data_IF_042221828413
#
_entry.id   IF_042221828413
#
_cell.length_a   1.000
_cell.length_b   1.000
_cell.length_c   1.000
_cell.angle_alpha   90.00
_cell.angle_beta   90.00
_cell.angle_gamma   90.00
#
_symmetry.space_group_name_H-M   'P 1'
#
loop_
_entity.id
_entity.type
_entity.pdbx_description
1 polymer ?
#
# COMPACT_ATOMS: atom_id res chain seq x y z
N UNK A 1 3.06 12.45 1.34
CA UNK A 1 1.72 12.00 0.70
C UNK A 1 0.94 12.42 2.06
N UNK A 2 -0.02 13.06 1.43
CA UNK A 2 -1.38 13.68 2.13
C UNK A 2 -2.46 13.44 1.71
N UNK A 3 -3.03 12.15 2.49
CA UNK A 3 -4.57 11.72 2.16
C UNK A 3 -5.74 11.55 2.71
N UNK A 4 -6.67 11.79 2.39
CA UNK A 4 -8.21 11.29 3.13
C UNK A 4 -8.92 10.07 2.40
N UNK A 5 -9.25 9.42 2.76
CA UNK A 5 -10.19 8.68 2.12
C UNK A 5 -12.24 8.06 2.99
N UNK A 6 -12.71 8.03 1.87
CA UNK A 6 -14.49 8.14 2.44
C UNK A 6 -14.64 7.13 1.31
N UNK A 7 -15.41 6.19 2.13
CA UNK A 7 -16.61 5.01 1.48
C UNK A 7 -17.99 5.85 1.71
N UNK A 8 -18.67 6.20 1.13
CA UNK A 8 -20.16 7.39 1.44
C UNK A 8 -19.79 8.27 2.83
N UNK A 9 -20.29 7.65 3.41
CA UNK A 9 -20.52 8.98 4.84
C UNK A 9 -19.47 8.68 5.72
N UNK A 10 -18.74 7.43 5.55
CA UNK A 10 -17.66 6.67 6.76
C UNK A 10 -16.37 7.10 5.63
N UNK A 11 -15.31 7.98 6.94
CA UNK A 11 -14.06 8.35 6.66
C UNK A 11 -13.41 7.62 7.29
N UNK A 12 -12.41 6.57 6.38
CA UNK A 12 -11.74 5.93 6.77
C UNK A 12 -9.94 5.95 6.64
N UNK A 13 -9.93 6.94 6.47
CA UNK A 13 -8.34 7.88 6.16
C UNK A 13 -8.59 9.51 6.67
N UNK A 14 -8.31 9.96 7.77
CA UNK A 14 -8.80 10.81 8.35
C UNK A 14 -7.49 11.59 7.69
N UNK A 15 -6.69 12.54 7.14
CA UNK A 15 -6.10 13.22 6.88
C UNK A 15 -4.44 12.64 7.42
N UNK A 16 -3.99 11.87 6.84
CA UNK A 16 -2.63 10.90 7.02
C UNK A 16 -1.70 11.47 5.95
N UNK A 17 -0.59 12.08 6.49
CA UNK A 17 0.71 12.69 6.10
C UNK A 17 1.72 12.01 6.41
N UNK A 18 2.44 11.34 5.68
CA UNK A 18 3.37 10.80 5.44
C UNK A 18 4.77 10.36 4.37
N UNK A 19 5.99 10.02 4.64
CA UNK A 19 7.16 10.10 4.18
C UNK A 19 7.72 8.67 4.06
N UNK A 20 8.01 7.71 2.89
CA UNK A 20 8.67 6.68 3.33
C UNK A 20 10.12 6.59 2.48
N UNK A 21 11.01 6.28 3.21
CA UNK A 21 12.49 6.91 2.69
C UNK A 21 12.92 5.55 1.78
N UNK A 22 13.87 5.54 0.90
CA UNK A 22 14.16 4.39 -0.06
C UNK A 22 15.21 3.70 1.16
N UNK A 23 15.21 2.38 0.64
CA UNK A 23 15.75 1.24 1.56
C UNK A 23 15.11 1.04 3.23
N UNK A 24 13.90 2.19 3.40
CA UNK A 24 13.30 2.03 4.71
C UNK A 24 12.58 0.85 5.02
N UNK A 25 12.25 0.43 5.98
CA UNK A 25 11.21 -0.86 6.35
C UNK A 25 10.41 0.13 7.48
N UNK A 26 9.20 0.16 6.77
CA UNK A 26 7.95 0.44 7.87
C UNK A 26 7.09 -0.25 7.96
N UNK A 27 6.60 -0.64 9.25
CA UNK A 27 5.81 -1.47 9.88
C UNK A 27 4.51 -0.63 10.36
N UNK A 28 2.97 -1.40 9.57
CA UNK A 28 2.10 -0.35 10.19
C UNK A 28 1.29 -1.05 11.11
N UNK A 29 0.93 -1.08 12.19
CA UNK A 29 0.04 -1.72 13.41
C UNK A 29 -1.11 -0.86 13.69
N UNK A 30 -1.81 -1.54 14.14
CA UNK A 30 -2.95 -1.14 14.88
C UNK A 30 -4.49 -2.58 14.97
N UNK A 31 -5.12 -2.01 15.19
CA UNK A 31 -6.63 -2.83 15.37
C UNK A 31 -7.16 -2.89 14.55
N UNK A 32 -8.03 -3.65 14.21
CA UNK A 32 -8.65 -4.12 12.59
C UNK A 32 -9.39 -3.15 12.62
N UNK A 33 -10.30 -2.41 10.76
CA UNK A 33 -10.72 -1.44 11.17
C UNK A 33 -10.09 -0.26 10.73
N UNK A 34 -8.89 -0.07 11.55
CA UNK A 34 -7.99 0.99 11.81
C UNK A 34 -7.42 1.98 10.53
N UNK A 35 -7.79 1.37 9.44
CA UNK A 35 -7.68 1.98 7.79
C UNK A 35 -6.24 1.81 7.33
N UNK A 36 -5.31 0.76 7.92
CA UNK A 36 -3.71 0.33 7.13
C UNK A 36 -3.99 -0.70 5.99
N UNK A 37 -4.98 -1.26 5.69
CA UNK A 37 -5.23 -1.92 4.54
C UNK A 37 -5.46 -0.94 3.10
N UNK A 38 -6.43 -0.12 3.89
CA UNK A 38 -6.82 1.07 2.66
C UNK A 38 -5.55 2.30 2.41
N UNK A 39 -4.91 2.54 3.63
CA UNK A 39 -3.88 3.60 3.52
C UNK A 39 -2.47 2.51 2.18
N UNK A 40 -2.57 1.16 2.82
CA UNK A 40 -1.55 0.81 1.60
C UNK A 40 -1.38 0.47 0.51
N UNK A 41 -3.04 0.14 -0.01
CA UNK A 41 -3.72 0.19 -0.99
C UNK A 41 -3.78 1.39 -1.68
N UNK A 42 -3.98 2.80 -0.79
CA UNK A 42 -3.47 4.04 -1.89
C UNK A 42 -2.13 4.12 -2.36
N UNK A 43 -1.15 3.60 -1.57
CA UNK A 43 -0.11 3.82 -2.23
C UNK A 43 0.31 3.62 -3.34
N UNK A 44 -0.37 2.52 -4.15
CA UNK A 44 -0.26 2.14 -5.39
C UNK A 44 -1.36 2.47 -6.09
N UNK A 45 -2.03 3.02 -5.98
CA UNK A 45 -3.50 3.34 -6.15
C UNK A 45 -4.44 2.24 -6.54
N UNK A 46 -4.35 1.53 -6.26
CA UNK A 46 -5.49 0.51 -6.46
C UNK A 46 -6.87 0.78 -5.63
N UNK A 47 -6.36 1.38 -4.63
CA UNK A 47 -7.52 2.62 -4.04
C UNK A 47 -7.12 4.00 -4.46
N UNK A 48 -8.33 4.51 -4.78
CA UNK A 48 -8.36 6.16 -5.30
C UNK A 48 -8.77 7.06 -4.14
N UNK A 49 -7.44 7.92 -3.49
CA UNK A 49 -8.05 8.23 -2.06
C UNK A 49 -8.93 9.26 -2.51
N UNK A 50 -10.17 10.01 -1.73
CA UNK A 50 -10.89 10.57 -1.75
C UNK A 50 -10.34 11.94 -2.01
N UNK A 51 -9.30 12.75 -1.32
CA UNK A 51 -8.79 13.69 -1.25
C UNK A 51 -7.52 13.61 -0.71
N UNK A 52 -6.59 14.67 -1.11
CA UNK A 52 -5.19 14.94 -0.70
C UNK A 52 -4.01 14.68 -2.07
N UNK A 53 -2.78 13.87 -1.88
CA UNK A 53 -1.45 13.96 -2.71
C UNK A 53 -0.73 12.85 -2.72
N UNK A 54 -0.55 12.20 -3.48
CA UNK A 54 0.48 10.70 -3.57
C UNK A 54 1.46 11.31 -4.49
N UNK A 55 2.94 11.41 -3.92
CA UNK A 55 3.82 11.38 -5.06
C UNK A 55 5.19 9.86 -5.00
N UNK A 56 5.36 9.33 -5.72
CA UNK A 56 6.34 8.68 -5.70
C UNK A 56 7.91 9.13 -6.68
N UNK A 57 9.35 9.38 -6.26
CA UNK A 57 10.63 9.55 -6.54
C UNK A 57 9.94 10.79 -7.22
N UNK A 58 9.55 11.92 -6.77
CA UNK A 58 9.02 13.29 -7.15
C UNK A 58 8.02 13.40 -8.10
N UNK A 59 7.74 12.78 -8.28
CA UNK A 59 6.08 12.82 -9.60
C UNK A 59 5.14 12.37 -8.80
N UNK A 60 3.84 12.88 -9.33
CA UNK A 60 2.96 13.07 -9.16
C UNK A 60 1.95 12.24 -9.46
N UNK A 61 1.81 11.17 -8.52
CA UNK A 61 0.85 10.14 -9.03
C UNK A 61 -0.58 10.33 -8.34
N UNK A 62 -1.16 11.06 -7.86
CA UNK A 62 -2.63 11.56 -7.47
C UNK A 62 -2.02 12.83 -6.86
N UNK A 63 -3.63 13.97 -7.04
CA UNK A 63 -3.87 15.04 -6.29
C UNK A 63 -5.01 14.99 -6.51
N UNK A 64 -6.19 15.67 -5.53
CA UNK A 64 -7.40 16.21 -5.48
C UNK A 64 -7.51 17.67 -5.80
N UNK A 65 -7.63 18.00 -6.98
CA UNK A 65 -7.94 19.49 -6.86
C UNK A 65 -9.30 20.04 -6.75
N UNK A 66 -10.35 19.11 -6.66
CA UNK A 66 -11.76 19.73 -6.22
C UNK A 66 -12.09 19.49 -4.88
N UNK A 67 -11.29 18.41 -4.20
CA UNK A 67 -12.22 18.45 -2.47
C UNK A 67 -11.79 19.34 -1.83
N UNK A 68 -10.76 19.98 -2.36
CA UNK A 68 -10.53 20.79 -0.94
C UNK A 68 -10.97 22.51 -0.96
N UNK A 69 -11.89 22.86 -2.73
CA UNK A 69 -12.52 23.70 -2.85
C UNK A 69 -13.97 23.46 -2.29
N UNK A 70 -14.32 22.48 -2.55
CA UNK A 70 -15.61 21.52 -2.20
C UNK A 70 -15.69 22.38 -0.81
N UNK A 71 -14.91 21.67 0.19
CA UNK A 71 -14.86 22.24 1.56
C UNK A 71 -15.38 23.38 1.86
N UNK A 72 -14.00 24.04 0.77
CA UNK A 72 -14.29 25.67 1.31
C UNK A 72 -15.33 26.56 0.77
N UNK A 73 -16.32 25.60 -0.45
CA UNK A 73 -17.78 25.99 -0.88
C UNK A 73 -18.68 25.98 0.29
N UNK A 74 -18.02 24.54 1.24
CA UNK A 74 -19.37 23.89 2.06
C UNK A 74 -19.31 24.55 3.34
N UNK A 75 -18.16 25.03 3.43
CA UNK A 75 -17.66 26.44 4.79
C UNK A 75 -18.35 27.68 4.31
N UNK A 76 -18.10 27.93 2.89
CA UNK A 76 -18.50 29.62 3.00
C UNK A 76 -20.44 29.46 3.28
N UNK A 77 -20.86 28.38 2.64
CA UNK A 77 -22.44 28.39 2.55
C UNK A 77 -22.76 28.16 4.16
N UNK A 78 -21.64 27.62 5.29
CA UNK A 78 -22.48 27.81 6.61
C UNK A 78 -22.82 28.95 7.50
N UNK A 79 -21.08 29.89 6.67
CA UNK A 79 -21.45 31.35 7.05
C UNK A 79 -21.97 32.40 6.71
N UNK A 80 -22.66 32.23 5.22
CA UNK A 80 -23.37 33.35 4.68
C UNK A 80 -24.94 32.59 3.97
N UNK A 81 -25.97 33.76 4.34
CA UNK A 81 -26.74 33.56 4.54
C UNK A 81 -27.22 33.12 2.82
N UNK A 82 -27.89 31.84 2.61
CA UNK A 82 -28.60 31.17 1.17
C UNK A 82 -29.19 32.46 0.09
N UNK A 83 -29.72 33.96 0.24
CA UNK A 83 -29.83 34.53 -0.67
C UNK A 83 -29.14 35.29 -0.93
N UNK A 84 -27.65 35.57 -0.50
CA UNK A 84 -26.59 36.24 -0.70
C UNK A 84 -25.89 35.92 -1.12
N UNK A 85 -25.68 34.45 -1.58
CA UNK A 85 -24.60 33.48 -2.08
C UNK A 85 -24.79 33.94 -3.72
N UNK A 86 -25.72 33.53 -4.20
CA UNK A 86 -26.33 33.78 -5.55
C UNK A 86 -25.29 35.15 -6.16
N UNK A 87 -25.12 36.66 -6.09
CA UNK A 87 -24.61 37.65 -6.23
C UNK A 87 -22.98 37.94 -5.24
N UNK A 88 -22.78 36.61 -4.84
CA UNK A 88 -21.25 37.31 -3.70
C UNK A 88 -20.44 36.55 -4.54
N UNK A 89 -19.54 38.02 -4.89
CA UNK A 89 -18.30 37.71 -5.32
C UNK A 89 -17.14 36.20 -5.40
N UNK A 90 -16.81 36.73 -3.59
CA UNK A 90 -16.36 35.13 -3.09
C UNK A 90 -16.87 33.98 -3.58
N UNK A 91 -17.82 33.79 -3.62
CA UNK A 91 -18.78 32.38 -3.58
C UNK A 91 -18.55 32.02 -5.12
N UNK A 92 -18.94 33.11 -6.09
CA UNK A 92 -18.98 32.95 -7.42
C UNK A 92 -17.31 32.02 -7.91
N UNK A 93 -16.45 33.00 -7.13
CA UNK A 93 -15.20 32.66 -7.93
C UNK A 93 -14.92 31.24 -7.20
N UNK A 94 -14.87 30.99 -5.94
CA UNK A 94 -14.38 29.13 -5.82
C UNK A 94 -15.56 28.39 -6.59
N UNK A 95 -16.85 28.94 -6.94
CA UNK A 95 -17.19 27.88 -8.27
C UNK A 95 -17.02 28.11 -9.70
N UNK A 96 -16.16 28.54 -9.47
CA UNK A 96 -15.17 29.15 -11.03
C UNK A 96 -14.21 28.20 -10.82
N UNK A 97 -13.37 28.30 -9.65
CA UNK A 97 -11.95 27.56 -9.29
C UNK A 97 -13.11 25.67 -9.18
N UNK A 98 -13.25 25.74 -8.96
CA UNK A 98 -14.25 24.18 -8.76
C UNK A 98 -14.17 23.52 -9.73
N UNK A 99 -15.02 24.43 -10.70
CA UNK A 99 -15.64 24.50 -12.42
C UNK A 99 -13.93 23.62 -12.97
N UNK A 100 -13.00 24.67 -12.77
CA UNK A 100 -11.63 24.82 -13.33
C UNK A 100 -11.17 23.30 -12.88
N UNK A 101 -11.20 22.83 -11.08
CA UNK A 101 -10.74 22.08 -10.65
C UNK A 101 -10.79 20.57 -11.20
N UNK A 102 -12.52 20.45 -11.37
CA UNK A 102 -12.83 19.26 -12.25
C UNK A 102 -12.73 19.10 -13.97
N UNK A 103 -12.19 20.03 -14.21
CA UNK A 103 -11.94 19.67 -15.88
C UNK A 103 -10.45 19.00 -15.44
N UNK A 104 -9.74 19.45 -14.31
CA UNK A 104 -8.04 18.99 -14.01
C UNK A 104 -8.05 17.58 -13.71
N UNK A 105 -8.82 17.58 -12.82
CA UNK A 105 -9.38 15.92 -12.16
C UNK A 105 -9.76 15.04 -13.46
N UNK A 106 -10.52 15.59 -14.34
CA UNK A 106 -10.62 14.97 -15.72
C UNK A 106 -9.83 14.88 -16.54
N UNK A 107 -8.69 15.92 -16.99
CA UNK A 107 -7.54 15.56 -17.56
C UNK A 107 -6.80 14.40 -16.98
N UNK A 108 -6.42 14.25 -15.58
CA UNK A 108 -5.64 13.77 -14.79
C UNK A 108 -6.19 12.10 -14.80
N UNK A 109 -7.56 11.83 -14.89
CA UNK A 109 -8.01 10.35 -15.15
C UNK A 109 -8.00 10.17 -16.40
N UNK A 110 -7.53 10.53 -17.71
CA UNK A 110 -7.69 10.04 -18.81
C UNK A 110 -6.15 9.71 -18.97
N UNK A 111 -5.13 10.19 -18.55
CA UNK A 111 -3.21 9.83 -18.53
C UNK A 111 -2.89 8.71 -17.41
N UNK A 112 -3.98 8.89 -16.20
CA UNK A 112 -3.20 8.43 -14.88
C UNK A 112 -3.13 6.62 -15.32
N UNK A 113 -3.57 6.19 -16.01
CA UNK A 113 -3.79 4.48 -16.47
C UNK A 113 -2.74 4.21 -17.01
N UNK A 114 -1.86 5.24 -17.98
CA UNK A 114 -0.41 5.46 -18.29
C UNK A 114 0.66 5.00 -17.08
N UNK A 115 0.32 6.25 -16.37
CA UNK A 115 1.86 6.89 -15.08
C UNK A 115 1.40 5.15 -14.25
N UNK A 116 0.06 4.83 -13.92
CA UNK A 116 -0.10 4.32 -13.27
C UNK A 116 0.50 2.90 -13.45
N UNK A 117 -0.10 2.37 -14.68
CA UNK A 117 0.99 0.96 -15.33
C UNK A 117 2.75 1.04 -14.88
N UNK A 118 3.30 1.86 -15.32
CA UNK A 118 4.85 2.38 -14.95
C UNK A 118 5.12 2.56 -13.73
N UNK A 119 4.29 2.88 -12.42
CA UNK A 119 4.21 2.87 -11.60
C UNK A 119 4.18 1.78 -10.58
N UNK A 120 2.87 0.92 -11.00
CA UNK A 120 2.67 -0.32 -10.40
C UNK A 120 3.76 -1.35 -10.79
N UNK A 121 4.98 -1.09 -11.77
CA UNK A 121 5.82 -1.93 -12.24
C UNK A 121 6.94 -2.10 -11.56
N UNK A 122 6.99 -0.46 -10.62
CA UNK A 122 8.11 -0.15 -9.60
C UNK A 122 7.36 -0.55 -7.89
N UNK A 123 6.32 -0.94 -7.77
CA UNK A 123 6.01 -1.49 -6.96
C UNK A 123 5.17 -2.52 -6.76
N UNK A 124 5.83 -3.46 -5.93
CA UNK A 124 5.44 -5.05 -5.70
C UNK A 124 4.35 -4.70 -4.65
N UNK A 125 3.06 -5.47 -4.91
CA UNK A 125 2.26 -6.06 -3.49
C UNK A 125 1.45 -7.37 -3.68
N UNK A 126 2.29 -7.97 -2.11
CA UNK A 126 1.20 -9.48 -1.91
C UNK A 126 0.23 -8.84 -0.90
N UNK A 127 -0.49 -9.44 -1.39
CA UNK A 127 -2.05 -9.50 -0.58
C UNK A 127 -1.70 -10.76 0.56
N UNK A 128 -3.16 -10.29 1.52
CA UNK A 128 -3.28 -11.42 2.68
C UNK A 128 -3.54 -12.76 1.81
N UNK A 129 -4.62 -12.88 0.55
CA UNK A 129 -5.02 -13.86 -0.10
C UNK A 129 -4.40 -14.32 -0.86
N UNK A 130 -2.76 -14.40 -1.03
CA UNK A 130 -2.19 -15.09 -1.89
C UNK A 130 -1.93 -14.52 -3.25
N UNK A 131 -3.40 -14.25 -4.10
CA UNK A 131 -3.51 -13.96 -5.56
C UNK A 131 -2.74 -14.46 -6.65
N UNK A 132 -2.58 -15.50 -6.05
CA UNK A 132 -1.71 -16.23 -7.49
C UNK A 132 -2.75 -16.62 -8.54
N UNK A 133 -1.90 -16.74 -9.65
CA UNK A 133 -3.11 -17.16 -10.86
C UNK A 133 -3.38 -18.90 -10.73
N UNK A 134 -4.70 -19.57 -11.00
CA UNK A 134 -4.63 -20.90 -10.33
C UNK A 134 -4.98 -21.71 -11.68
N UNK A 135 -4.42 -21.38 -12.99
CA UNK A 135 -4.44 -21.92 -14.20
C UNK A 135 -2.84 -22.00 -14.09
N UNK A 136 -2.08 -21.06 -14.29
CA UNK A 136 -0.22 -21.10 -14.85
C UNK A 136 0.27 -21.31 -13.55
N UNK A 137 0.86 -22.63 -13.94
CA UNK A 137 2.19 -23.05 -13.14
C UNK A 137 2.70 -21.66 -12.26
N UNK A 138 4.03 -22.21 -11.26
CA UNK A 138 4.56 -21.61 -10.43
C UNK A 138 5.24 -20.52 -11.19
N UNK A 139 6.36 -21.27 -12.39
CA UNK A 139 7.15 -20.49 -13.21
C UNK A 139 6.06 -19.31 -14.07
N UNK A 140 5.53 -19.90 -14.88
CA UNK A 140 4.47 -19.41 -15.37
C UNK A 140 3.71 -17.87 -14.51
N UNK A 141 3.17 -18.05 -13.35
CA UNK A 141 2.93 -17.01 -12.27
C UNK A 141 3.79 -15.86 -12.34
N UNK A 142 5.16 -16.31 -12.55
CA UNK A 142 6.56 -15.34 -12.15
C UNK A 142 6.66 -14.81 -13.49
N UNK A 143 6.95 -15.33 -14.90
CA UNK A 143 7.83 -14.98 -15.90
C UNK A 143 6.30 -13.93 -16.46
N UNK A 144 5.31 -14.26 -16.71
CA UNK A 144 3.94 -13.65 -17.14
C UNK A 144 4.48 -12.02 -16.92
N UNK A 145 4.15 -11.06 -15.77
CA UNK A 145 3.93 -9.96 -15.92
C UNK A 145 5.91 -9.71 -16.77
N UNK A 146 6.56 -9.79 -16.18
CA UNK A 146 8.50 -9.27 -17.27
C UNK A 146 7.95 -9.74 -18.69
N UNK A 147 6.96 -10.82 -19.23
CA UNK A 147 7.80 -11.10 -20.50
C UNK A 147 6.29 -10.11 -20.95
N UNK A 148 5.25 -10.00 -20.98
CA UNK A 148 3.84 -9.47 -21.31
C UNK A 148 4.37 -7.52 -21.74
N UNK A 149 5.21 -7.33 -19.96
CA UNK A 149 5.35 -5.79 -20.02
C UNK A 149 6.55 -5.25 -21.18
N UNK A 150 6.85 -6.40 -21.47
CA UNK A 150 8.35 -6.81 -22.56
C UNK A 150 9.86 -6.04 -21.98
N UNK A 151 9.37 -6.20 -20.45
CA UNK A 151 10.83 -5.88 -19.79
C UNK A 151 11.91 -6.91 -20.13
N UNK A 152 11.41 -8.57 -20.29
CA UNK A 152 12.24 -9.21 -20.38
C UNK A 152 11.92 -10.23 -21.97
N UNK A 153 12.75 -10.99 -22.47
CA UNK A 153 12.81 -12.15 -23.08
C UNK A 153 12.10 -13.09 -22.84
N UNK A 154 11.32 -14.23 -22.77
CA UNK A 154 11.08 -15.48 -22.31
C UNK A 154 11.71 -16.47 -21.44
N UNK A 155 12.79 -16.51 -22.54
CA UNK A 155 14.10 -16.76 -21.62
C UNK A 155 15.03 -16.01 -20.87
N UNK A 156 15.18 -15.08 -20.70
CA UNK A 156 15.22 -14.15 -19.61
C UNK A 156 14.60 -14.66 -18.16
N UNK A 157 13.57 -14.55 -18.70
CA UNK A 157 12.15 -14.23 -17.36
C UNK A 157 12.34 -15.80 -16.87
N UNK A 158 12.60 -16.89 -17.84
CA UNK A 158 12.39 -18.44 -17.09
C UNK A 158 13.72 -18.64 -16.20
N UNK A 159 14.83 -18.02 -16.61
CA UNK A 159 16.11 -17.77 -16.43
C UNK A 159 16.05 -16.86 -14.63
N UNK A 160 15.31 -16.07 -14.86
CA UNK A 160 14.83 -15.05 -13.32
C UNK A 160 13.93 -15.82 -12.42
N UNK A 161 13.08 -16.40 -13.16
CA UNK A 161 12.21 -17.19 -12.21
C UNK A 161 12.57 -18.27 -11.71
N UNK A 162 13.37 -19.13 -12.34
CA UNK A 162 14.11 -20.19 -11.67
C UNK A 162 15.11 -19.96 -9.95
N UNK A 163 15.49 -18.79 -10.75
CA UNK A 163 16.40 -18.26 -9.61
C UNK A 163 15.27 -17.81 -8.85
N UNK A 164 14.42 -16.64 -8.43
CA UNK A 164 13.57 -16.45 -7.85
C UNK A 164 12.58 -18.19 -6.75
N UNK A 165 12.44 -19.07 -7.44
CA UNK A 165 11.84 -20.14 -6.73
C UNK A 165 12.95 -20.94 -6.11
N UNK A 166 13.72 -21.13 -6.53
CA UNK A 166 15.39 -21.25 -5.87
C UNK A 166 15.58 -20.60 -4.79
N UNK A 167 15.27 -19.08 -4.26
CA UNK A 167 15.74 -18.56 -3.07
C UNK A 167 14.52 -19.26 -1.91
N UNK A 168 13.22 -19.27 -2.70
CA UNK A 168 12.26 -19.44 -1.18
C UNK A 168 11.93 -21.17 -1.57
N UNK A 169 12.76 -21.58 -1.82
CA UNK A 169 13.12 -23.01 -1.68
C UNK A 169 11.57 -23.76 -2.49
N UNK A 170 11.20 -23.13 -3.72
CA UNK A 170 10.30 -23.81 -4.68
C UNK A 170 10.85 -24.18 -5.78
N UNK A 171 12.01 -24.63 -6.30
CA UNK A 171 12.54 -24.68 -7.60
C UNK A 171 12.04 -25.96 -8.08
N UNK A 172 12.08 -26.76 -7.25
CA UNK A 172 11.21 -28.36 -7.39
C UNK A 172 9.65 -28.34 -7.77
N UNK A 173 9.12 -27.38 -7.48
CA UNK A 173 7.84 -26.85 -7.78
C UNK A 173 7.57 -25.92 -8.99
N UNK A 174 8.39 -25.48 -10.10
CA UNK A 174 8.77 -24.88 -11.08
C UNK A 174 7.12 -25.35 -11.80
N UNK A 175 6.99 -25.81 -12.22
CA UNK A 175 5.81 -26.81 -13.21
C UNK A 175 4.13 -27.01 -12.41
N UNK A 176 4.07 -27.03 -11.22
CA UNK A 176 3.35 -27.28 -10.46
C UNK A 176 2.42 -26.75 -10.51
N UNK A 177 0.94 -26.36 -10.76
CA UNK A 177 -0.25 -25.17 -10.55
C UNK A 177 -0.58 -25.17 -9.17
N UNK A 178 -0.75 -23.78 -8.53
CA UNK A 178 -0.77 -23.24 -7.02
C UNK A 178 -1.85 -23.95 -6.28
N UNK A 179 -3.14 -24.73 -6.81
CA UNK A 179 -3.34 -25.54 -6.30
C UNK A 179 -3.22 -26.59 -5.43
N UNK A 180 -1.87 -27.10 -6.23
CA UNK A 180 -1.22 -28.50 -5.74
C UNK A 180 0.19 -27.34 -4.42
N UNK A 181 -0.42 -26.58 -3.76
CA UNK A 181 0.79 -25.80 -3.04
C UNK A 181 0.14 -25.45 -1.55
N UNK A 182 1.00 -25.48 -0.54
CA UNK A 182 0.14 -25.08 0.80
C UNK A 182 0.20 -23.62 0.86
N UNK A 183 -0.40 -23.27 1.98
CA UNK A 183 -0.59 -21.61 2.07
C UNK A 183 0.50 -20.85 2.07
N UNK A 184 1.60 -21.77 2.80
CA UNK A 184 2.87 -20.11 2.65
C UNK A 184 3.55 -20.69 2.07
N UNK A 185 3.34 -21.87 0.83
CA UNK A 185 4.01 -22.06 -0.31
C UNK A 185 3.29 -21.27 -1.59
N UNK A 186 2.38 -20.70 -1.36
CA UNK A 186 1.52 -19.65 -2.37
C UNK A 186 2.07 -18.84 -1.88
N UNK A 187 1.99 -18.41 -0.89
CA UNK A 187 2.60 -17.22 -0.09
C UNK A 187 3.80 -16.45 -0.54
N UNK A 188 4.82 -17.35 -0.49
CA UNK A 188 6.19 -17.42 -1.18
C UNK A 188 6.17 -17.24 -2.67
N UNK A 189 5.09 -17.67 -2.85
CA UNK A 189 4.77 -18.07 -4.48
C UNK A 189 4.73 -16.47 -4.70
N UNK A 190 4.02 -15.69 -4.37
CA UNK A 190 3.22 -14.18 -4.54
C UNK A 190 4.42 -13.59 -3.88
N UNK A 191 4.96 -13.52 -3.11
CA UNK A 191 6.25 -12.74 -2.70
C UNK A 191 7.24 -12.51 -4.20
N UNK A 192 7.70 -13.91 -4.38
CA UNK A 192 8.70 -13.80 -5.83
C UNK A 192 7.99 -13.08 -6.98
N UNK A 193 6.58 -13.48 -7.52
CA UNK A 193 5.73 -13.33 -8.30
C UNK A 193 5.75 -11.67 -8.26
N UNK A 194 5.73 -10.92 -7.43
CA UNK A 194 6.17 -9.76 -6.79
C UNK A 194 7.41 -9.12 -7.41
N UNK A 195 9.07 -9.96 -6.67
CA UNK A 195 9.86 -9.55 -6.81
C UNK A 195 9.99 -9.78 -8.52
N UNK A 196 9.67 -10.03 -9.02
CA UNK A 196 10.36 -10.85 -10.62
C UNK A 196 9.94 -9.85 -11.57
N UNK A 197 9.49 -7.95 -11.10
CA UNK A 197 9.40 -6.91 -12.09
C UNK A 197 10.09 -6.05 -11.37
N UNK A 198 10.88 -6.54 -10.58
CA UNK A 198 12.29 -5.81 -9.90
C UNK A 198 11.63 -4.63 -9.40
N UNK A 199 10.80 -4.30 -8.49
CA UNK A 199 10.16 -3.05 -7.73
C UNK A 199 11.13 -2.42 -6.96
N UNK A 200 11.15 -1.51 -6.94
CA UNK A 200 12.09 -0.05 -5.80
C UNK A 200 11.13 -0.50 -4.33
N UNK A 201 10.30 -0.84 -4.65
CA UNK A 201 8.95 -0.81 -3.30
C UNK A 201 8.56 -2.26 -3.41
N UNK A 202 8.26 -2.83 -1.89
CA UNK A 202 7.48 -4.04 -1.92
C UNK A 202 6.47 -3.76 -0.53
N UNK A 203 5.14 -3.90 -1.19
CA UNK A 203 4.23 -3.39 0.13
C UNK A 203 3.33 -4.97 0.40
N UNK A 204 3.44 -4.85 1.71
CA UNK A 204 2.68 -6.39 1.97
C UNK A 204 1.61 -5.61 2.86
N UNK A 205 0.34 -6.69 2.71
CA UNK A 205 -0.93 -6.55 3.02
C UNK A 205 -1.30 -7.54 3.70
N UNK A 206 -1.17 -7.72 5.04
CA UNK A 206 -1.04 -8.88 6.45
C UNK A 206 -0.58 -10.50 5.49
N UNK A 207 0.67 -10.26 5.54
CA UNK A 207 1.07 -11.91 4.57
C UNK A 207 1.30 -12.69 5.08
N UNK A 208 0.66 -13.13 6.55
CA UNK A 208 0.80 -14.09 7.55
C UNK A 208 -0.51 -14.54 7.58
N UNK A 209 -1.59 -13.34 7.84
CA UNK A 209 -2.46 -13.87 8.07
C UNK A 209 -3.75 -14.34 7.86
N UNK A 210 -3.42 -15.52 6.68
CA UNK A 210 -4.13 -16.95 6.22
C UNK A 210 -3.68 -17.99 6.11
N UNK A 211 -2.15 -18.14 6.77
CA UNK A 211 -1.79 -19.27 7.13
C UNK A 211 -1.40 -19.88 8.35
N UNK A 212 -1.36 -21.50 8.40
CA UNK A 212 -0.88 -21.82 9.71
C UNK A 212 -0.30 -21.37 10.59
N UNK A 213 -0.01 -21.32 11.62
CA UNK A 213 0.90 -21.07 12.86
C UNK A 213 2.54 -21.27 12.47
N UNK A 214 2.78 -22.73 11.59
CA UNK A 214 4.18 -23.30 11.36
C UNK A 214 4.33 -22.92 9.82
N UNK A 215 3.77 -21.88 9.22
CA UNK A 215 3.86 -21.77 8.09
C UNK A 215 4.69 -20.30 7.99
N UNK A 216 4.09 -19.75 9.08
CA UNK A 216 4.22 -17.93 9.65
C UNK A 216 6.11 -17.77 8.95
N UNK A 217 6.80 -18.39 9.72
CA UNK A 217 8.08 -18.06 9.75
C UNK A 217 9.17 -18.06 8.47
N UNK A 218 8.71 -19.29 7.86
CA UNK A 218 8.75 -19.27 6.71
C UNK A 218 9.19 -17.79 5.73
N UNK A 219 7.43 -17.68 5.68
CA UNK A 219 7.61 -16.56 4.57
C UNK A 219 7.99 -15.25 5.82
N UNK A 220 8.41 -14.61 7.31
CA UNK A 220 8.73 -13.79 7.59
C UNK A 220 10.30 -14.08 7.06
N UNK A 221 10.54 -15.09 7.37
CA UNK A 221 11.84 -15.24 6.71
C UNK A 221 12.42 -14.80 5.41
N UNK A 222 11.63 -15.22 4.23
CA UNK A 222 11.68 -14.65 2.58
C UNK A 222 11.32 -12.70 3.11
N UNK A 223 10.47 -12.13 3.73
CA UNK A 223 10.40 -10.46 4.30
C UNK A 223 11.50 -10.36 4.45
N UNK A 224 12.50 -11.04 5.77
CA UNK A 224 13.46 -10.16 6.74
C UNK A 224 14.60 -10.28 5.87
N UNK A 225 14.67 -11.77 4.95
CA UNK A 225 16.15 -11.43 3.56
C UNK A 225 15.75 -10.58 2.96
N UNK A 226 14.20 -9.92 1.74
CA UNK A 226 14.32 -8.75 1.52
C UNK A 226 14.77 -7.45 2.13
N UNK A 227 14.45 -7.28 3.19
CA UNK A 227 14.68 -5.89 4.19
C UNK A 227 16.41 -6.06 4.40
N UNK A 228 17.24 -7.12 4.54
CA UNK A 228 18.42 -7.26 4.79
C UNK A 228 18.96 -6.72 3.87
N UNK A 229 18.63 -7.47 2.37
CA UNK A 229 18.84 -6.58 1.30
C UNK A 229 18.95 -5.12 0.58
N UNK A 230 18.29 -4.37 1.90
CA UNK A 230 17.69 -2.73 1.67
C UNK A 230 16.74 -2.81 0.60
N UNK A 231 15.38 -3.40 0.72
CA UNK A 231 14.74 -3.25 -0.13
C UNK A 231 13.66 -2.38 0.64
N UNK A 232 12.98 -1.34 -0.02
CA UNK A 232 11.94 -0.68 0.64
C UNK A 232 10.94 -1.51 0.93
N UNK A 233 10.56 -1.92 2.26
CA UNK A 233 8.99 -2.03 2.54
C UNK A 233 8.77 -1.32 3.50
N UNK A 234 6.81 -1.18 2.73
CA UNK A 234 6.14 -1.04 3.86
C UNK A 234 4.95 -2.50 3.83
N UNK A 235 4.92 -2.83 5.47
CA UNK A 235 4.10 -4.11 5.35
C UNK A 235 3.06 -3.76 6.87
N UNK A 236 1.34 -4.25 6.33
CA UNK A 236 0.86 -4.04 7.62
C UNK A 236 0.74 -5.53 8.02
N UNK A 237 1.24 -5.85 9.44
CA UNK A 237 1.11 -7.08 10.14
C UNK A 237 0.63 -6.92 11.48
N UNK A 238 0.06 -8.16 11.92
CA UNK A 238 -0.43 -8.35 13.30
C UNK A 238 1.04 -9.27 14.25
N UNK A 239 2.27 -9.45 13.20
CA UNK A 239 3.63 -9.86 14.08
C UNK A 239 4.17 -9.39 14.80
N UNK A 240 3.80 -8.72 15.80
CA UNK A 240 4.68 -7.82 16.67
C UNK A 240 5.89 -7.87 16.86
N UNK A 241 6.39 -9.42 17.07
CA UNK A 241 8.00 -9.43 17.04
C UNK A 241 8.70 -9.59 15.92
N UNK A 242 7.80 -9.26 14.79
CA UNK A 242 8.77 -9.48 13.42
C UNK A 242 8.95 -8.23 13.27
N UNK A 243 7.63 -7.15 13.56
CA UNK A 243 7.64 -5.78 13.18
C UNK A 243 8.87 -5.33 13.76
N UNK A 244 8.68 -5.58 15.60
CA UNK A 244 10.28 -4.93 16.64
C UNK A 244 11.49 -5.62 15.34
N UNK A 245 11.56 -6.40 14.94
CA UNK A 245 13.13 -7.07 14.82
C UNK A 245 13.13 -6.73 13.35
N UNK A 246 12.64 -6.17 12.43
CA UNK A 246 12.85 -5.52 11.15
C UNK A 246 12.50 -4.37 10.37
N UNK A 247 11.64 -3.55 11.30
CA UNK A 247 11.80 -2.24 11.22
C UNK A 247 12.43 -0.98 11.57
N UNK A 248 12.79 -0.30 10.75
CA UNK A 248 13.45 1.05 10.82
C UNK A 248 12.41 1.99 11.63
N UNK A 249 11.26 1.81 11.06
CA UNK A 249 10.23 2.43 12.00
C UNK A 249 9.19 1.78 11.82
N UNK A 250 8.20 2.16 12.85
CA UNK A 250 6.67 1.45 13.20
C UNK A 250 5.79 2.44 13.17
N UNK A 251 4.65 2.50 12.72
CA UNK A 251 3.55 3.68 12.64
C UNK A 251 2.01 2.84 13.01
N UNK A 252 1.89 3.02 14.55
CA UNK A 252 0.50 2.93 14.76
C UNK A 252 -0.71 3.69 14.85
N UNK A 253 -1.86 3.11 13.42
CA UNK A 253 -2.84 3.75 13.14
C UNK A 253 -4.18 3.28 14.51
N UNK A 254 -5.02 3.91 14.60
CA UNK A 254 -6.08 4.09 15.01
C UNK A 254 -7.15 4.87 13.94
N UNK A 255 -8.45 4.63 14.51
CA UNK A 255 -9.61 5.23 14.00
C UNK A 255 -9.33 5.88 12.50
N UNK A 256 -8.90 6.01 11.87
CA UNK A 256 -8.08 6.32 10.53
C UNK A 256 -7.05 7.22 10.58
N UNK A 257 -6.63 7.60 11.79
CA UNK A 257 -4.92 8.63 11.84
C UNK A 257 -4.27 8.00 12.93
N UNK A 258 -3.09 8.61 12.25
CA UNK A 258 -1.35 7.96 12.88
C UNK A 258 -1.81 8.52 14.20
N UNK A 259 -1.94 7.50 14.84
CA UNK A 259 -1.66 7.99 16.50
C UNK A 259 -0.45 8.09 17.20
N UNK A 260 1.18 7.37 17.00
CA UNK A 260 1.94 7.37 17.19
C UNK A 260 2.99 6.92 15.99
N UNK A 261 4.06 7.29 15.83
CA UNK A 261 5.09 6.91 14.72
C UNK A 261 6.41 6.82 15.78
N UNK A 262 7.66 5.87 15.43
CA UNK A 262 8.94 5.96 16.12
C UNK A 262 9.26 4.75 15.32
N UNK A 263 11.18 4.87 16.22
CA UNK A 263 11.68 3.29 16.34
C UNK A 263 11.04 2.15 16.74
N UNK A 264 11.50 0.86 16.63
CA UNK A 264 10.47 -0.16 16.88
C UNK A 264 10.84 -0.29 18.76
N UNK A 265 11.70 0.35 19.47
CA UNK A 265 12.06 0.86 20.81
C UNK A 265 10.88 1.63 21.41
N UNK A 266 11.12 2.66 20.52
CA UNK A 266 9.96 3.67 20.85
C UNK A 266 8.34 3.27 21.18
N UNK A 267 8.10 2.31 19.74
CA UNK A 267 6.54 2.01 19.86
C UNK A 267 6.53 1.16 20.54
N UNK A 268 7.07 -0.11 21.16
CA UNK A 268 7.10 -1.52 21.90
C UNK A 268 7.26 -1.21 22.79
N UNK A 269 8.44 -0.45 23.60
CA UNK A 269 9.44 -0.63 24.74
C UNK A 269 9.03 0.65 25.77
N UNK A 270 8.64 1.71 25.27
CA UNK A 270 8.24 3.12 25.41
C UNK A 270 6.66 3.92 24.99
N UNK A 271 5.83 3.25 24.88
CA UNK A 271 4.84 3.55 23.96
C UNK A 271 4.37 5.06 24.79
N UNK A 272 3.73 6.07 24.11
CA UNK A 272 3.53 7.45 24.88
C UNK A 272 2.16 7.78 25.07
N UNK A 273 1.32 7.39 23.47
CA UNK A 273 -0.07 7.40 24.01
C UNK A 273 -0.67 6.38 24.93
N UNK A 274 -1.97 6.89 25.28
CA UNK A 274 -3.12 5.65 26.06
C UNK A 274 -3.22 5.03 25.17
N UNK A 275 -3.49 4.69 24.19
CA UNK A 275 -4.73 3.83 22.87
C UNK A 275 -2.97 2.74 22.30
N UNK A 276 -2.24 3.40 22.43
CA UNK A 276 -0.96 2.54 21.94
C UNK A 276 -0.62 1.40 23.10
N UNK A 277 -0.69 2.03 24.22
CA UNK A 277 -0.48 1.26 25.79
C UNK A 277 -1.27 0.27 25.55
N UNK A 278 -2.71 0.46 25.62
CA UNK A 278 -3.52 -0.05 25.38
C UNK A 278 -4.07 -1.37 24.83
N UNK A 279 -3.39 -0.83 23.36
CA UNK A 279 -3.60 -1.92 22.09
C UNK A 279 -2.22 -2.86 22.66
N UNK A 280 -0.88 -2.55 23.11
CA UNK A 280 0.08 -3.58 22.83
C UNK A 280 -0.42 -4.48 24.15
N UNK A 281 -1.12 -4.18 24.94
CA UNK A 281 -1.37 -4.81 26.32
C UNK A 281 -2.33 -6.32 26.22
N UNK A 282 -2.93 -5.83 24.90
CA UNK A 282 -3.81 -7.18 24.26
C UNK A 282 -3.28 -7.76 23.37
N UNK A 283 -2.04 -7.63 22.57
CA UNK A 283 -1.42 -8.28 21.76
C UNK A 283 0.35 -8.77 22.16
N UNK A 284 0.79 -8.48 22.79
CA UNK A 284 1.62 -9.04 23.71
C UNK A 284 1.78 -9.19 25.09
#
# INVERSE_FOLDING_TARGET
MCIRDSYGDLEVLKGINYEIKRGEVVSIIGSSGSGKSTLLRCLNLLETPTSGHISFEGETLFESHTEPLKRQIHEYQNTHDKESLKNDDGYIKLQDELNKAKKADKEQKKNIDKILNLHRQKMGMVFQHFNVFPHLTCLENITLAPVTTKKMTEEDANKLGLELLKKVGLESKADVKPNNLSGGQKQRLAIVRAMAMSPDVMLFDEPTSALDPEMVKDVLEVIKTLADGGMTIVIVTHEMGFAKEISDRVIFMSEGVVCEEGSPDAIFNHPQTPRLKEFLSKVL
#
